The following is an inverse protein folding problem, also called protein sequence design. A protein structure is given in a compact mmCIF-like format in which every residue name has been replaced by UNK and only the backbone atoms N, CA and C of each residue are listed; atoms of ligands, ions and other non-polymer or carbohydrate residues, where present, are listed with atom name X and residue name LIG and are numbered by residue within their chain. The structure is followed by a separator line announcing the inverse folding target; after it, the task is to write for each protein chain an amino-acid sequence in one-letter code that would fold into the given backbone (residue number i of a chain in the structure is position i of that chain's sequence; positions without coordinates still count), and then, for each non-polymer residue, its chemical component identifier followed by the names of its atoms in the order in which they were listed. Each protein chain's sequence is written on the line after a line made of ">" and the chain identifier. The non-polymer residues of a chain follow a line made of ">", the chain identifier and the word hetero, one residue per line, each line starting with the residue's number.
data_IF_595795220724
#
_entry.id   IF_595795220724
#
_cell.length_a   1.000
_cell.length_b   1.000
_cell.length_c   1.000
_cell.angle_alpha   90.00
_cell.angle_beta   90.00
_cell.angle_gamma   90.00
#
_symmetry.space_group_name_H-M   'P 1'
#
loop_
_entity.id
_entity.type
_entity.pdbx_description
1 polymer ?
#
# COMPACT_ATOMS: atom_id res chain seq x y z
N UNK A 1 2.74 20.62 3.26
CA UNK A 1 1.68 19.85 3.48
C UNK A 1 1.11 18.81 2.69
N UNK A 2 1.73 17.45 3.27
CA UNK A 2 1.57 16.09 2.97
C UNK A 2 0.46 15.87 2.65
N UNK A 3 -0.31 16.21 1.23
CA UNK A 3 -1.52 15.97 0.82
C UNK A 3 -1.77 14.17 0.16
N UNK A 4 -2.56 14.22 0.61
CA UNK A 4 -2.73 13.22 0.93
C UNK A 4 -3.11 11.35 0.19
N UNK A 5 -2.81 9.96 0.83
CA UNK A 5 -2.72 8.92 0.11
C UNK A 5 -3.67 9.14 -0.74
N UNK A 6 -3.73 9.37 -2.19
CA UNK A 6 -4.65 9.44 -3.28
C UNK A 6 -4.59 8.00 -3.78
N UNK A 7 -5.50 7.24 -4.03
CA UNK A 7 -4.90 5.83 -4.17
C UNK A 7 -6.42 5.61 -5.93
N UNK A 8 -5.74 4.97 -7.50
CA UNK A 8 -6.46 4.86 -8.07
C UNK A 8 -5.56 3.51 -8.56
N UNK A 9 -6.92 2.38 -8.65
CA UNK A 9 -7.10 1.10 -9.30
C UNK A 9 -5.56 0.10 -8.62
N UNK A 10 -6.14 -0.86 -7.66
CA UNK A 10 -5.09 -1.95 -7.26
C UNK A 10 -4.62 -1.38 -5.72
N UNK A 11 -4.45 -1.23 -4.77
CA UNK A 11 -4.15 -1.62 -3.50
C UNK A 11 -4.78 -3.37 -3.27
N UNK A 12 -3.33 -4.15 -3.44
CA UNK A 12 -3.89 -5.24 -2.63
C UNK A 12 -3.59 -5.47 -1.39
N UNK A 13 -4.76 -5.90 -0.15
CA UNK A 13 -4.40 -5.38 1.20
C UNK A 13 -3.95 -7.02 2.01
N UNK A 14 -3.11 -6.93 2.67
CA UNK A 14 -3.74 -7.69 4.10
C UNK A 14 -1.72 -8.31 4.58
N UNK A 15 -1.02 -8.15 5.57
CA UNK A 15 -1.36 -8.74 6.94
C UNK A 15 -0.87 -7.86 8.12
N UNK A 16 -1.27 -8.38 9.07
CA UNK A 16 -0.95 -7.30 10.25
C UNK A 16 0.63 -7.52 10.60
N UNK A 17 1.24 -6.62 11.15
CA UNK A 17 2.41 -5.91 11.88
C UNK A 17 2.35 -7.21 12.62
N UNK A 18 2.37 -8.37 12.72
CA UNK A 18 2.83 -9.35 13.81
C UNK A 18 4.01 -9.76 12.92
N UNK A 19 5.31 -9.18 14.03
CA UNK A 19 6.56 -9.46 13.92
C UNK A 19 6.95 -10.64 12.30
N UNK A 20 7.10 -10.08 11.80
CA UNK A 20 7.58 -11.26 10.46
C UNK A 20 9.31 -11.21 11.08
N UNK A 21 8.94 -12.58 11.97
CA UNK A 21 10.42 -13.31 12.01
C UNK A 21 11.14 -13.30 10.52
N UNK A 22 10.36 -13.46 9.11
CA UNK A 22 10.97 -13.45 8.77
C UNK A 22 11.01 -12.04 7.76
N UNK A 23 11.31 -10.68 7.78
CA UNK A 23 11.44 -9.63 7.30
C UNK A 23 13.26 -9.28 7.02
N UNK A 24 13.35 -8.55 6.15
CA UNK A 24 15.02 -8.32 5.91
C UNK A 24 15.86 -9.26 5.15
N UNK A 25 15.30 -10.60 4.95
CA UNK A 25 16.06 -11.24 4.54
C UNK A 25 16.34 -11.19 3.16
N UNK A 26 17.73 -11.34 2.67
CA UNK A 26 18.54 -11.53 1.37
C UNK A 26 18.79 -12.36 1.07
N UNK A 27 18.81 -12.84 -0.65
CA UNK A 27 19.41 -13.87 -1.19
C UNK A 27 20.75 -14.49 -1.46
N UNK A 28 21.55 -13.29 -0.59
CA UNK A 28 22.81 -12.99 -0.74
C UNK A 28 23.63 -14.53 -0.39
N UNK A 29 24.19 -14.87 -1.35
CA UNK A 29 25.56 -16.39 -0.94
C UNK A 29 26.53 -15.95 0.19
N UNK A 30 26.53 -14.99 0.35
CA UNK A 30 27.79 -14.22 1.28
C UNK A 30 27.32 -13.17 2.54
N UNK A 31 27.72 -13.53 3.43
CA UNK A 31 27.49 -12.56 4.35
C UNK A 31 27.78 -11.28 4.49
N UNK A 32 28.93 -10.35 3.96
CA UNK A 32 29.20 -9.53 3.13
C UNK A 32 28.66 -8.65 2.20
N UNK A 33 28.45 -7.88 2.27
CA UNK A 33 27.85 -6.89 1.25
C UNK A 33 29.10 -6.17 0.40
N UNK A 34 29.29 -6.30 -0.62
CA UNK A 34 30.49 -5.51 -1.51
C UNK A 34 29.68 -4.07 -2.08
N UNK A 35 29.97 -2.67 -1.68
CA UNK A 35 29.83 -1.77 -2.98
C UNK A 35 30.07 -2.32 -4.51
N UNK A 36 29.04 -1.19 -5.40
CA UNK A 36 29.11 -1.74 -6.36
C UNK A 36 27.95 -2.22 -6.97
N UNK A 37 27.90 -2.77 -8.09
CA UNK A 37 26.76 -3.40 -8.55
C UNK A 37 25.82 -4.83 -8.42
N UNK A 38 24.65 -5.12 -8.11
CA UNK A 38 24.07 -6.12 -7.60
C UNK A 38 22.84 -6.34 -8.40
N UNK A 39 22.35 -7.79 -8.22
CA UNK A 39 21.20 -7.91 -8.65
C UNK A 39 20.11 -8.12 -7.92
N UNK A 40 19.08 -7.14 -8.51
CA UNK A 40 17.70 -6.56 -7.25
C UNK A 40 17.27 -7.88 -7.23
N UNK A 41 17.36 -9.14 -7.16
CA UNK A 41 16.31 -10.25 -6.89
C UNK A 41 17.49 -10.55 -5.61
N UNK A 42 18.63 -10.29 -5.43
CA UNK A 42 19.26 -10.49 -4.51
C UNK A 42 18.57 -9.42 -2.97
N UNK A 43 17.82 -8.85 -3.00
CA UNK A 43 17.33 -7.78 -2.52
C UNK A 43 15.69 -8.14 -2.28
N UNK A 44 15.10 -9.07 -1.95
CA UNK A 44 13.65 -9.11 -2.37
C UNK A 44 12.66 -8.01 -1.98
N UNK A 45 13.08 -7.07 -0.77
CA UNK A 45 12.23 -5.88 -0.17
C UNK A 45 12.28 -4.93 -0.92
N UNK A 46 13.47 -4.45 -2.24
CA UNK A 46 13.48 -3.72 -2.91
C UNK A 46 12.94 -4.06 -4.41
N UNK A 47 12.21 -3.07 -5.04
CA UNK A 47 11.43 -3.27 -6.49
C UNK A 47 11.07 -1.81 -6.92
N UNK A 48 11.07 -1.83 -8.44
CA UNK A 48 10.99 -1.03 -9.37
C UNK A 48 9.32 -0.68 -9.82
N UNK A 49 8.91 0.39 -9.59
CA UNK A 49 7.76 0.91 -9.93
C UNK A 49 8.01 1.34 -11.92
N UNK A 50 7.09 0.69 -12.34
CA UNK A 50 7.14 1.04 -13.66
C UNK A 50 5.83 1.61 -13.89
N UNK A 51 5.47 3.05 -14.66
CA UNK A 51 4.37 3.57 -15.09
C UNK A 51 5.24 4.33 -16.46
N UNK A 52 4.02 4.82 -16.94
CA UNK A 52 3.58 5.28 -18.31
C UNK A 52 2.94 6.71 -18.25
N UNK A 53 3.59 7.82 -18.64
CA UNK A 53 3.32 9.16 -17.85
C UNK A 53 3.39 9.98 -19.63
N UNK A 54 2.37 9.91 -20.68
CA UNK A 54 2.43 10.13 -21.69
C UNK A 54 3.02 8.55 -22.97
N UNK A 55 4.00 9.27 -23.18
CA UNK A 55 4.96 8.31 -24.29
C UNK A 55 6.24 7.67 -23.57
N UNK A 56 6.21 8.53 -22.48
CA UNK A 56 7.73 8.17 -21.63
C UNK A 56 7.14 7.01 -20.57
N UNK A 57 7.79 5.99 -20.59
CA UNK A 57 8.28 5.39 -19.52
C UNK A 57 9.46 5.67 -18.09
N UNK A 58 8.38 5.78 -16.60
CA UNK A 58 8.94 6.12 -16.14
C UNK A 58 9.30 5.59 -14.97
N UNK A 59 10.40 5.46 -13.73
CA UNK A 59 10.51 4.47 -12.84
C UNK A 59 10.83 5.32 -11.43
N UNK A 60 10.68 4.72 -10.83
CA UNK A 60 11.03 4.08 -8.87
C UNK A 60 11.32 3.61 -8.10
N UNK A 61 12.44 3.42 -7.03
CA UNK A 61 12.15 2.92 -6.54
C UNK A 61 11.30 2.21 -5.54
N UNK A 62 10.78 1.42 -5.20
CA UNK A 62 9.73 1.19 -4.06
C UNK A 62 10.46 0.35 -3.11
N UNK A 63 9.58 0.09 -1.89
CA UNK A 63 10.42 -0.68 -0.70
C UNK A 63 9.33 -1.47 -0.25
N UNK A 64 9.28 -3.07 -0.53
CA UNK A 64 8.26 -3.71 0.22
C UNK A 64 8.37 -3.93 1.82
N UNK A 65 7.04 -2.93 2.27
CA UNK A 65 6.91 -3.25 4.16
C UNK A 65 6.28 -4.07 4.49
N UNK A 66 5.06 -4.57 3.64
CA UNK A 66 4.10 -5.65 3.87
C UNK A 66 4.36 -6.77 3.04
N UNK A 67 3.77 -7.98 3.23
CA UNK A 67 3.03 -8.51 1.90
C UNK A 67 2.85 -8.04 0.97
N UNK A 68 2.03 -7.00 0.72
CA UNK A 68 0.92 -6.74 -0.49
C UNK A 68 1.62 -4.82 -0.63
N UNK A 69 2.20 -4.22 0.48
CA UNK A 69 2.17 -2.92 0.56
C UNK A 69 3.82 -2.29 0.23
N UNK A 70 3.80 -1.45 -0.41
CA UNK A 70 5.20 -1.00 -0.89
C UNK A 70 5.12 0.50 -0.80
N UNK A 71 5.91 0.79 -0.69
CA UNK A 71 6.70 2.82 0.18
C UNK A 71 7.44 3.49 -0.59
N UNK A 72 7.21 4.67 -1.26
CA UNK A 72 8.44 5.10 -2.20
C UNK A 72 8.26 6.56 -1.50
N UNK A 73 9.09 6.84 -2.03
CA UNK A 73 9.26 8.77 -1.71
C UNK A 73 8.28 9.16 -2.51
N UNK A 74 7.51 10.48 -1.81
CA UNK A 74 6.29 11.30 -2.66
C UNK A 74 6.65 11.97 -3.67
N UNK A 75 7.85 12.40 -4.24
CA UNK A 75 8.09 13.05 -5.10
C UNK A 75 8.08 12.58 -6.42
N UNK A 76 8.18 10.68 -6.21
CA UNK A 76 8.61 9.76 -7.66
C UNK A 76 7.33 9.53 -7.90
N UNK A 77 6.17 9.79 -7.01
CA UNK A 77 4.70 8.80 -7.16
C UNK A 77 3.45 9.76 -7.14
N UNK A 78 3.48 11.04 -7.01
CA UNK A 78 2.76 12.20 -6.91
C UNK A 78 1.87 12.92 -8.52
N UNK A 79 2.32 11.94 -9.52
CA UNK A 79 2.11 12.07 -11.33
C UNK A 79 1.32 10.92 -11.53
N UNK A 80 1.45 9.99 -10.89
CA UNK A 80 1.14 8.42 -12.13
C UNK A 80 -0.30 7.89 -11.61
N UNK A 81 -0.52 7.19 -12.71
CA UNK A 81 -1.59 6.40 -12.78
C UNK A 81 -0.80 4.72 -12.56
N UNK A 82 -1.39 3.57 -11.46
CA UNK A 82 -0.79 3.27 -10.56
C UNK A 82 -0.95 1.47 -11.01
N UNK A 83 -0.31 0.82 -11.01
CA UNK A 83 -0.45 -0.61 -11.73
C UNK A 83 0.99 -1.75 -10.82
N UNK A 84 0.50 -2.57 -9.96
CA UNK A 84 0.49 -3.59 -8.79
C UNK A 84 1.89 -4.41 -8.92
N UNK A 85 2.49 -4.97 -7.75
CA UNK A 85 3.32 -5.47 -7.45
C UNK A 85 3.17 -6.84 -6.68
N UNK A 86 4.05 -8.01 -7.21
CA UNK A 86 4.16 -9.37 -6.15
C UNK A 86 5.05 -9.63 -6.46
N UNK A 87 5.88 -10.83 -5.95
CA UNK A 87 7.19 -12.09 -5.40
C UNK A 87 8.14 -11.36 -4.72
N UNK A 88 8.00 -10.72 -3.77
CA UNK A 88 8.73 -9.67 -2.63
C UNK A 88 9.16 -10.74 -1.53
N UNK A 89 9.65 -10.50 -0.44
CA UNK A 89 10.01 -10.91 1.37
C UNK A 89 9.41 -8.68 1.57
N UNK A 90 9.22 -8.10 2.89
CA UNK A 90 9.09 -7.70 3.15
C UNK A 90 10.77 -7.19 4.25
N UNK A 91 10.83 -5.61 3.97
CA UNK A 91 12.01 -5.05 4.57
C UNK A 91 11.72 -5.20 6.02
N UNK A 92 12.75 -4.86 7.04
CA UNK A 92 12.63 -4.87 8.60
C UNK A 92 12.13 -3.33 8.78
N UNK A 93 11.05 -3.23 10.05
CA UNK A 93 11.24 -1.75 10.67
C UNK A 93 12.44 -1.63 11.23
N UNK A 94 12.72 -0.27 11.38
CA UNK A 94 14.15 -0.04 12.44
C UNK A 94 14.54 -0.34 13.55
N UNK A 95 15.46 -1.05 14.08
CA UNK A 95 15.52 -1.62 15.42
C UNK A 95 15.81 -0.13 16.84
N UNK A 96 15.36 -0.64 16.92
CA UNK A 96 14.86 0.19 18.76
C UNK A 96 16.22 0.48 19.17
N UNK A 97 17.08 -0.38 18.57
CA UNK A 97 18.99 -0.24 19.51
C UNK A 97 19.71 -0.80 17.71
N UNK A 98 20.51 -0.03 17.90
CA UNK A 98 21.91 0.11 16.94
C UNK A 98 22.54 -0.72 17.95
N UNK A 99 23.48 -1.39 17.20
CA UNK A 99 24.58 -2.36 17.67
C UNK A 99 25.05 -2.86 16.25
N UNK A 100 26.38 -2.06 16.28
CA UNK A 100 26.98 -2.00 15.08
C UNK A 100 26.57 -1.94 14.01
N UNK A 101 26.04 -0.32 13.70
CA UNK A 101 25.22 -1.10 12.47
C UNK A 101 25.71 -0.86 11.08
N UNK A 102 25.78 -1.38 10.25
CA UNK A 102 26.13 -0.77 8.71
C UNK A 102 25.05 -0.27 7.52
N UNK A 103 25.31 0.94 7.72
CA UNK A 103 24.59 1.42 6.77
C UNK A 103 24.78 1.80 5.02
N UNK A 104 23.61 1.32 4.21
CA UNK A 104 23.79 0.78 2.98
C UNK A 104 23.08 1.94 2.38
N UNK A 105 23.31 2.69 1.06
CA UNK A 105 21.96 2.99 0.20
C UNK A 105 21.85 2.19 -1.09
N UNK A 106 21.14 2.22 -1.43
CA UNK A 106 20.63 1.19 -3.06
C UNK A 106 20.27 2.11 -3.67
N UNK A 107 20.67 2.30 -4.54
CA UNK A 107 19.64 2.82 -6.20
C UNK A 107 19.82 2.06 -7.19
N UNK A 108 18.32 2.61 -8.24
CA UNK A 108 18.12 1.95 -8.93
C UNK A 108 19.45 2.34 -10.37
N UNK A 109 20.44 1.64 -10.85
CA UNK A 109 20.87 2.44 -11.91
C UNK A 109 20.33 2.72 -13.13
N UNK A 110 19.92 1.16 -14.05
CA UNK A 110 19.08 1.03 -14.84
C UNK A 110 17.71 0.14 -14.48
N UNK A 111 16.80 1.38 -15.65
CA UNK A 111 15.11 0.44 -15.20
C UNK A 111 15.59 -0.62 -16.42
N UNK A 112 16.39 -1.02 -17.17
CA UNK A 112 16.33 -1.99 -18.22
C UNK A 112 17.11 -3.32 -17.95
N UNK A 113 17.89 -3.04 -17.22
CA UNK A 113 18.93 -3.99 -16.55
C UNK A 113 18.56 -4.05 -14.76
N UNK A 114 17.74 -5.14 -14.37
CA UNK A 114 17.32 -5.47 -13.18
C UNK A 114 18.61 -5.32 -12.42
N UNK A 115 19.30 -3.97 -12.41
CA UNK A 115 20.87 -3.87 -11.24
C UNK A 115 20.39 -2.87 -10.30
N UNK A 116 20.96 -2.72 -9.16
CA UNK A 116 20.88 -2.21 -8.09
C UNK A 116 22.07 -1.45 -7.72
N UNK A 117 22.57 -0.60 -7.61
CA UNK A 117 23.93 0.02 -7.12
C UNK A 117 23.82 -0.02 -5.60
N UNK A 118 25.07 -0.27 -4.76
CA UNK A 118 25.00 -0.17 -3.29
C UNK A 118 26.24 0.84 -3.15
N UNK A 119 26.23 1.52 -2.17
CA UNK A 119 27.02 2.32 -1.58
C UNK A 119 27.42 1.98 -0.19
N UNK A 120 27.99 1.72 0.90
CA UNK A 120 28.67 1.49 2.01
C UNK A 120 28.77 2.98 2.61
N UNK A 121 27.36 3.52 3.43
CA UNK A 121 27.89 4.54 4.44
C UNK A 121 27.62 4.55 5.91
N UNK A 122 28.63 5.89 6.19
CA UNK A 122 28.52 6.22 7.78
C UNK A 122 27.63 7.39 7.78
N UNK A 123 27.35 6.61 8.87
CA UNK A 123 26.47 7.87 10.02
C UNK A 123 26.91 9.42 10.09
N UNK A 124 26.06 10.14 9.92
CA UNK A 124 26.88 11.60 10.10
C UNK A 124 25.59 11.98 11.42
N UNK A 125 26.13 12.51 12.41
CA UNK A 125 25.26 13.00 13.46
C UNK A 125 24.63 14.32 12.83
N UNK A 126 23.42 14.68 13.52
CA UNK A 126 22.53 15.54 13.11
C UNK A 126 23.02 17.06 13.13
N UNK A 127 23.63 17.56 13.59
CA UNK A 127 24.30 18.64 14.54
C UNK A 127 25.42 19.17 13.26
N UNK A 128 26.44 18.09 13.20
CA UNK A 128 27.58 17.88 12.09
C UNK A 128 26.28 17.98 10.82
N UNK A 129 25.81 17.29 10.51
CA UNK A 129 25.16 17.47 9.15
C UNK A 129 24.19 19.14 8.64
N UNK A 130 23.44 19.22 9.92
CA UNK A 130 22.85 20.94 9.79
C UNK A 130 24.01 21.75 10.02
N UNK A 131 25.21 21.98 10.56
CA UNK A 131 26.14 22.47 10.44
C UNK A 131 26.96 22.73 9.21
N UNK A 132 26.99 21.35 7.95
CA UNK A 132 27.74 21.36 6.61
C UNK A 132 26.51 22.06 6.02
N UNK A 133 25.18 21.64 6.07
CA UNK A 133 24.15 22.55 4.87
C UNK A 133 24.08 24.16 5.53
N UNK A 134 24.30 24.32 6.72
CA UNK A 134 24.14 26.32 7.37
C UNK A 134 25.66 26.60 6.43
N UNK A 135 26.73 26.06 6.77
CA UNK A 135 27.75 26.17 6.19
C UNK A 135 28.41 26.42 4.76
N UNK A 136 27.25 25.33 3.70
CA UNK A 136 27.53 25.47 2.27
C UNK A 136 26.57 26.60 1.60
N UNK A 137 25.55 27.32 2.58
CA UNK A 137 24.50 28.41 2.29
C UNK A 137 23.30 27.28 1.85
N UNK A 138 23.14 26.21 1.93
CA UNK A 138 21.71 25.43 1.40
C UNK A 138 21.01 25.12 2.72
N UNK A 139 19.69 26.73 2.26
CA UNK A 139 18.59 27.23 3.00
C UNK A 139 18.16 26.03 4.43
N UNK A 140 18.67 25.82 5.61
CA UNK A 140 18.55 24.69 6.20
C UNK A 140 16.60 24.99 6.89
N UNK A 141 16.03 26.47 6.79
CA UNK A 141 14.98 26.82 7.13
C UNK A 141 13.86 26.61 6.44
N UNK A 142 14.72 26.86 5.19
CA UNK A 142 13.36 26.33 3.84
C UNK A 142 13.47 24.80 3.21
N UNK A 143 14.61 24.38 3.99
CA UNK A 143 14.30 22.57 3.41
C UNK A 143 13.76 21.84 3.66
N UNK A 144 12.47 21.72 3.43
CA UNK A 144 11.45 19.98 3.86
C UNK A 144 12.32 19.12 3.30
N UNK A 145 12.15 18.03 3.92
CA UNK A 145 11.50 17.73 5.68
C UNK A 145 12.02 18.04 6.58
N UNK A 146 11.60 17.74 7.65
CA UNK A 146 12.35 18.26 8.96
C UNK A 146 12.83 17.11 9.65
N UNK A 147 12.18 16.16 9.52
CA UNK A 147 12.78 14.56 10.32
C UNK A 147 13.41 13.88 8.81
N UNK A 148 14.80 13.94 9.66
CA UNK A 148 15.74 13.73 8.43
C UNK A 148 17.18 12.68 8.74
N UNK A 149 17.30 11.39 8.69
CA UNK A 149 18.84 11.24 8.76
C UNK A 149 19.71 11.48 7.81
N UNK A 150 21.33 11.73 8.40
CA UNK A 150 22.13 11.98 7.11
C UNK A 150 22.92 10.77 7.53
N UNK A 151 23.25 10.93 6.00
CA UNK A 151 24.87 9.77 5.89
C UNK A 151 25.09 10.32 5.11
N UNK A 152 26.52 9.71 4.47
CA UNK A 152 27.62 10.26 3.44
C UNK A 152 28.00 8.66 2.98
N UNK A 153 28.20 8.61 1.69
CA UNK A 153 29.14 7.73 1.18
C UNK A 153 30.42 7.14 1.87
N UNK A 154 30.86 6.22 1.88
CA UNK A 154 32.79 5.97 2.67
C UNK A 154 33.23 6.34 1.09
N UNK A 155 33.06 5.62 -0.04
CA UNK A 155 33.38 5.45 -1.14
C UNK A 155 32.60 6.07 -2.39
N UNK A 156 32.83 6.40 -3.79
CA UNK A 156 32.21 6.98 -4.78
C UNK A 156 32.62 8.14 -5.21
N UNK A 157 32.38 8.39 -6.51
CA UNK A 157 32.76 9.42 -6.91
C UNK A 157 31.50 10.47 -7.12
N UNK A 158 31.51 11.24 -8.08
CA UNK A 158 29.90 12.45 -7.88
C UNK A 158 29.18 11.52 -8.33
N UNK A 159 28.03 11.30 -7.46
CA UNK A 159 26.54 10.77 -7.65
C UNK A 159 25.55 12.19 -6.48
N UNK A 160 24.54 11.99 -7.19
CA UNK A 160 23.44 12.82 -6.55
C UNK A 160 22.39 11.89 -6.05
N UNK A 161 22.27 11.84 -4.61
CA UNK A 161 21.41 10.80 -4.22
C UNK A 161 19.64 11.50 -4.89
N UNK A 162 19.11 10.98 -5.74
CA UNK A 162 17.93 11.32 -6.39
C UNK A 162 17.05 10.85 -5.25
N UNK A 163 15.34 11.14 -5.36
CA UNK A 163 14.31 10.31 -5.24
C UNK A 163 14.17 8.93 -5.53
N UNK A 164 13.89 8.28 -4.48
CA UNK A 164 13.69 6.53 -4.75
C UNK A 164 15.63 5.72 -4.55
N UNK A 165 16.33 6.60 -4.01
CA UNK A 165 17.22 5.94 -3.15
C UNK A 165 16.78 5.58 -1.75
N UNK A 166 17.46 4.17 -1.41
CA UNK A 166 17.27 3.46 -0.28
C UNK A 166 18.07 3.40 0.26
N UNK A 167 17.97 4.20 1.56
CA UNK A 167 18.73 3.92 3.08
C UNK A 167 18.10 2.82 3.99
N UNK A 168 19.35 1.72 4.00
CA UNK A 168 18.38 0.74 4.93
C UNK A 168 19.94 0.11 5.80
N UNK A 169 19.68 -0.14 6.59
CA UNK A 169 20.75 -0.50 7.81
C UNK A 169 20.76 -2.59 8.08
N UNK A 170 21.77 -2.52 7.78
CA UNK A 170 21.67 -4.32 8.03
C UNK A 170 22.71 -4.20 9.35
N UNK A 171 22.02 -5.25 10.45
CA UNK A 171 22.77 -6.10 11.74
C UNK A 171 21.97 -7.26 11.75
N UNK A 172 22.58 -7.92 12.32
CA UNK A 172 22.17 -8.99 12.46
C UNK A 172 22.00 -10.49 11.58
N UNK A 173 22.29 -9.94 10.53
CA UNK A 173 22.02 -10.29 9.15
C UNK A 173 20.21 -10.56 8.84
N UNK A 174 19.92 -9.05 9.18
CA UNK A 174 18.84 -8.84 9.05
C UNK A 174 18.67 -7.01 7.89
N UNK A 175 18.03 -6.49 7.18
CA UNK A 175 17.82 -5.51 6.59
C UNK A 175 17.08 -4.66 7.16
N UNK A 176 16.75 -3.60 7.96
CA UNK A 176 15.69 -2.63 8.27
C UNK A 176 15.90 -1.26 7.61
N UNK A 177 15.25 -0.72 7.45
CA UNK A 177 14.83 0.37 6.63
C UNK A 177 14.91 1.74 7.67
N UNK A 178 15.83 2.47 6.80
CA UNK A 178 16.13 3.65 7.44
C UNK A 178 15.50 5.06 6.95
N UNK A 179 15.58 4.84 5.57
CA UNK A 179 15.08 6.13 5.08
C UNK A 179 14.87 5.88 3.73
N UNK A 180 14.33 7.10 2.89
CA UNK A 180 14.73 7.18 1.93
C UNK A 180 15.19 8.87 0.71
N UNK A 181 16.18 8.94 0.47
CA UNK A 181 16.59 9.68 -0.32
C UNK A 181 15.78 10.58 -0.68
N UNK A 182 16.89 12.28 -0.34
CA UNK A 182 15.65 13.71 -0.48
C UNK A 182 17.34 14.57 -1.34
N UNK A 183 17.00 14.96 -2.36
CA UNK A 183 17.71 16.09 -2.47
C UNK A 183 19.00 16.17 -2.12
N UNK A 184 20.41 15.83 -2.83
CA UNK A 184 21.66 16.24 -1.67
C UNK A 184 22.57 16.47 -2.58
N UNK A 185 23.66 16.91 -2.26
CA UNK A 185 24.69 17.70 -2.38
C UNK A 185 25.96 16.52 -2.97
N UNK A 186 25.53 15.56 -2.67
CA UNK A 186 26.51 14.00 -3.59
C UNK A 186 27.03 13.39 -2.60
N UNK A 187 27.37 12.36 -3.01
CA UNK A 187 27.44 11.00 -2.33
C UNK A 187 29.09 11.25 -0.64
N UNK A 188 29.67 12.22 -1.33
CA UNK A 188 30.85 11.66 -0.08
C UNK A 188 30.50 12.91 0.64
N UNK A 189 29.51 13.52 0.38
CA UNK A 189 28.71 14.96 1.24
C UNK A 189 27.47 14.72 2.42
N UNK A 190 27.68 15.27 3.26
CA UNK A 190 26.20 14.54 4.19
C UNK A 190 25.13 14.77 3.14
N UNK A 191 24.59 13.45 3.10
CA UNK A 191 23.54 13.51 2.55
C UNK A 191 22.03 13.42 3.38
N UNK A 192 20.89 13.85 2.91
CA UNK A 192 19.66 13.89 3.52
C UNK A 192 18.96 12.53 3.21
N UNK A 193 18.65 11.96 3.94
CA UNK A 193 17.08 10.77 3.69
C UNK A 193 15.95 11.09 5.04
N UNK A 194 15.11 10.89 4.49
CA UNK A 194 13.41 11.00 5.41
C UNK A 194 14.16 9.93 6.18
N UNK A 195 13.69 10.11 7.55
CA UNK A 195 13.48 9.79 8.47
C UNK A 195 12.86 8.38 8.38
N UNK A 196 12.62 7.12 8.49
CA UNK A 196 11.44 5.98 8.27
C UNK A 196 10.85 5.93 9.82
N UNK A 197 11.82 5.83 10.97
CA UNK A 197 11.26 5.72 12.33
C UNK A 197 10.17 6.72 12.48
N UNK A 198 9.88 8.28 12.00
CA UNK A 198 9.70 9.53 12.95
C UNK A 198 8.05 8.98 12.00
N UNK A 199 8.05 8.39 10.22
CA UNK A 199 6.86 7.95 9.42
C UNK A 199 6.51 7.09 10.14
N UNK A 200 6.75 5.93 11.07
CA UNK A 200 6.20 4.71 10.96
C UNK A 200 4.89 4.68 11.80
N UNK A 201 5.12 5.76 12.57
CA UNK A 201 2.81 5.64 13.34
C UNK A 201 1.93 5.97 12.12
N UNK A 202 2.41 6.83 11.20
CA UNK A 202 1.60 7.13 10.12
C UNK A 202 1.43 6.71 9.32
N UNK A 203 2.46 5.52 9.03
CA UNK A 203 2.80 4.57 7.66
C UNK A 203 1.62 3.82 8.19
N UNK A 204 1.79 2.97 9.78
CA UNK A 204 1.06 1.99 10.19
C UNK A 204 -0.59 2.65 10.48
N UNK A 205 -0.68 3.61 10.87
CA UNK A 205 -2.19 4.45 11.02
C UNK A 205 -2.96 4.05 9.60
N UNK A 206 -2.06 4.60 8.51
CA UNK A 206 -2.76 4.75 7.23
C UNK A 206 -3.05 3.09 6.53
N UNK A 207 -1.74 1.94 7.05
CA UNK A 207 -2.41 0.73 6.34
C UNK A 207 -3.39 0.41 7.05
N UNK A 208 -3.57 0.61 8.31
CA UNK A 208 -4.72 0.15 9.48
C UNK A 208 -5.80 0.51 8.75
N UNK A 209 -5.95 1.59 8.10
CA UNK A 209 -7.24 2.21 7.80
C UNK A 209 -7.87 1.73 6.07
N UNK A 210 -6.91 0.93 5.25
CA UNK A 210 -7.07 0.75 4.07
C UNK A 210 -7.91 -0.45 4.34
N UNK A 211 -8.94 -0.42 3.29
CA UNK A 211 -9.83 -1.98 3.49
C UNK A 211 -10.67 -1.85 4.52
N UNK A 212 -10.66 -0.97 5.84
CA UNK A 212 -12.07 -1.01 6.71
C UNK A 212 -13.06 -0.55 6.25
N UNK A 213 -14.20 -1.49 6.14
CA UNK A 213 -15.88 -1.19 5.92
C UNK A 213 -16.19 0.38 6.97
N UNK A 214 -16.59 1.09 5.90
CA UNK A 214 -17.18 2.13 6.12
C UNK A 214 -19.07 2.09 6.43
N UNK A 215 -19.82 2.41 6.97
CA UNK A 215 -20.91 1.89 7.49
C UNK A 215 -21.91 3.31 7.55
N UNK A 216 -22.64 4.05 6.41
CA UNK A 216 -23.57 5.11 6.47
C UNK A 216 -25.29 4.70 7.26
N UNK A 217 -25.69 4.98 8.26
CA UNK A 217 -26.83 5.30 8.13
C UNK A 217 -27.59 6.27 7.73
N UNK A 218 -28.21 5.90 6.51
CA UNK A 218 -29.05 7.52 5.88
C UNK A 218 -30.38 7.61 6.52
N UNK A 219 -31.07 6.54 6.92
CA UNK A 219 -32.21 6.43 7.30
C UNK A 219 -32.80 4.77 8.47
N UNK A 220 -33.90 4.63 9.19
CA UNK A 220 -33.79 3.35 9.57
C UNK A 220 -34.33 2.17 9.07
N UNK A 221 -34.65 2.94 7.39
CA UNK A 221 -34.57 1.62 6.42
C UNK A 221 -33.62 1.63 5.00
N UNK A 222 -32.39 2.50 5.31
CA UNK A 222 -31.55 2.61 4.10
C UNK A 222 -29.97 2.70 5.01
N UNK A 223 -29.24 1.90 4.63
CA UNK A 223 -27.94 1.98 5.12
C UNK A 223 -26.46 1.97 3.60
N UNK A 224 -26.24 2.55 3.51
CA UNK A 224 -24.83 2.61 3.13
C UNK A 224 -23.44 1.81 3.16
N UNK A 225 -22.91 0.60 2.82
CA UNK A 225 -21.32 0.51 2.96
C UNK A 225 -20.66 0.45 1.94
N UNK A 226 -19.52 0.91 2.33
CA UNK A 226 -17.82 0.72 1.27
C UNK A 226 -16.81 0.30 1.84
N UNK A 227 -16.00 -0.42 0.86
CA UNK A 227 -14.93 -0.81 1.29
C UNK A 227 -14.14 -0.67 0.33
N UNK A 228 -13.49 0.95 0.05
CA UNK A 228 -12.50 1.11 -0.16
C UNK A 228 -10.95 0.52 -0.27
N UNK A 229 -10.09 0.84 -1.49
CA UNK A 229 -8.79 0.60 -1.36
C UNK A 229 -7.60 1.47 -0.98
N UNK A 230 -8.68 3.01 -0.04
CA UNK A 230 -8.00 4.09 0.04
C UNK A 230 -7.93 3.70 1.38
N UNK A 231 -7.05 4.59 1.91
CA UNK A 231 -7.32 4.83 3.61
C UNK A 231 -8.04 6.06 3.88
N UNK A 232 -8.48 6.85 2.96
CA UNK A 232 -9.81 7.83 2.68
C UNK A 232 -11.08 7.30 3.07
N UNK A 233 -11.83 7.58 4.52
CA UNK A 233 -13.31 6.87 4.54
C UNK A 233 -14.08 8.15 4.54
N UNK A 234 -15.15 7.66 3.80
CA UNK A 234 -16.69 8.16 2.98
C UNK A 234 -17.66 7.79 3.88
N UNK A 235 -18.45 9.08 4.05
CA UNK A 235 -19.46 8.43 4.50
C UNK A 235 -20.77 9.17 4.13
N UNK A 236 -22.21 8.66 3.81
CA UNK A 236 -23.25 9.34 3.48
C UNK A 236 -24.05 8.54 2.13
N UNK A 237 -24.73 9.21 1.51
CA UNK A 237 -25.33 8.24 0.13
C UNK A 237 -24.30 8.27 -0.58
N UNK A 238 -24.83 7.27 -1.81
CA UNK A 238 -23.60 6.82 -2.82
C UNK A 238 -23.66 7.75 -3.80
N UNK A 239 -22.02 8.39 -4.20
CA UNK A 239 -22.17 9.26 -4.66
C UNK A 239 -22.12 8.67 -6.20
N UNK A 240 -22.27 10.04 -7.30
CA UNK A 240 -22.88 9.47 -8.79
C UNK A 240 -21.52 8.17 -9.50
N UNK A 241 -20.55 9.16 -9.01
CA UNK A 241 -19.27 8.51 -9.35
C UNK A 241 -18.68 7.03 -9.01
N UNK A 242 -19.52 6.80 -7.53
CA UNK A 242 -19.78 5.17 -6.95
C UNK A 242 -20.11 4.44 -7.69
N UNK A 243 -21.82 4.76 -8.40
CA UNK A 243 -22.72 3.71 -8.89
C UNK A 243 -22.40 3.44 -10.75
N UNK A 244 -21.44 3.87 -11.24
CA UNK A 244 -21.07 3.81 -12.41
C UNK A 244 -20.91 2.57 -12.88
N UNK A 245 -20.70 1.47 -12.21
CA UNK A 245 -20.28 -0.17 -12.35
C UNK A 245 -21.20 -0.89 -11.07
N UNK A 246 -21.79 -1.27 -11.69
CA UNK A 246 -22.81 -2.35 -11.02
C UNK A 246 -22.24 -3.72 -10.76
N UNK A 247 -21.83 -4.44 -9.48
CA UNK A 247 -21.46 -5.54 -9.19
C UNK A 247 -22.68 -6.72 -9.41
N UNK A 248 -23.82 -6.11 -8.24
CA UNK A 248 -25.02 -7.07 -8.23
C UNK A 248 -26.29 -6.54 -7.56
N UNK A 249 -27.15 -6.61 -7.72
CA UNK A 249 -28.32 -6.27 -7.94
C UNK A 249 -28.90 -7.22 -7.02
N UNK A 250 -29.86 -7.64 -5.36
CA UNK A 250 -30.72 -8.07 -5.69
C UNK A 250 -32.06 -7.63 -4.66
N UNK A 251 -32.91 -8.41 -5.35
CA UNK A 251 -34.65 -7.67 -4.20
C UNK A 251 -35.19 -9.12 -4.02
N UNK A 252 -35.34 -9.19 -2.27
CA UNK A 252 -35.27 -10.28 -2.46
C UNK A 252 -37.52 -9.81 -1.71
N UNK A 253 -38.43 -10.47 -1.89
CA UNK A 253 -40.06 -9.96 -1.12
C UNK A 253 -39.33 -10.99 0.46
N UNK A 254 -39.66 -10.68 1.38
CA UNK A 254 -39.83 -11.31 3.03
C UNK A 254 -41.04 -11.35 3.01
N UNK A 255 -42.17 -12.08 3.14
CA UNK A 255 -42.57 -12.65 3.79
C UNK A 255 -43.67 -12.06 4.53
N UNK A 256 -44.68 -12.24 5.19
CA UNK A 256 -45.08 -12.01 6.57
C UNK A 256 -44.91 -12.94 7.92
N UNK A 257 -43.83 -13.00 8.36
CA UNK A 257 -43.32 -13.88 9.84
C UNK A 257 -43.02 -12.98 10.76
N UNK A 258 -41.67 -13.61 10.90
CA UNK A 258 -41.15 -12.93 12.74
C UNK A 258 -40.92 -11.67 12.69
N UNK A 259 -41.37 -11.32 13.52
CA UNK A 259 -40.88 -9.61 13.36
C UNK A 259 -39.30 -8.85 13.24
N UNK A 260 -38.67 -10.04 13.12
CA UNK A 260 -37.04 -10.10 12.32
C UNK A 260 -36.93 -10.99 11.84
N UNK A 261 -35.91 -10.96 10.69
CA UNK A 261 -35.20 -11.44 10.03
C UNK A 261 -33.67 -11.52 10.02
N UNK A 262 -32.83 -12.08 9.81
CA UNK A 262 -31.34 -12.13 9.29
C UNK A 262 -31.06 -13.00 8.50
N UNK A 263 -30.37 -12.19 7.48
CA UNK A 263 -29.40 -12.32 6.32
C UNK A 263 -27.82 -12.52 6.27
N UNK A 264 -26.75 -13.53 6.28
CA UNK A 264 -25.70 -13.38 6.25
C UNK A 264 -25.17 -12.33 4.86
N UNK A 265 -24.25 -11.19 4.58
CA UNK A 265 -23.82 -11.16 3.67
C UNK A 265 -22.77 -10.92 3.64
N UNK A 266 -21.87 -11.05 2.94
CA UNK A 266 -19.98 -11.22 2.56
C UNK A 266 -19.74 -10.40 1.40
N UNK A 267 -18.55 -9.63 1.54
CA UNK A 267 -17.74 -8.84 0.51
C UNK A 267 -16.34 -9.44 0.81
N UNK A 268 -15.92 -9.58 -0.20
CA UNK A 268 -14.72 -10.39 -1.28
C UNK A 268 -13.52 -9.69 -1.33
N UNK A 269 -12.33 -9.89 -1.02
CA UNK A 269 -11.20 -8.86 -0.70
C UNK A 269 -11.03 -8.33 -2.58
N UNK A 270 -10.77 -9.20 -3.40
CA UNK A 270 -10.89 -9.31 -4.78
C UNK A 270 -11.96 -8.98 -5.51
N UNK A 271 -12.31 -7.50 -4.77
CA UNK A 271 -13.26 -6.30 -5.07
C UNK A 271 -13.28 -5.12 -4.38
N UNK A 272 -13.02 -4.38 -5.08
CA UNK A 272 -13.35 -2.69 -4.58
C UNK A 272 -15.03 -2.07 -4.05
N UNK A 273 -15.10 -2.07 -2.92
CA UNK A 273 -17.09 -1.94 -2.97
C UNK A 273 -17.05 -0.40 -3.08
N UNK A 274 -16.99 0.22 -3.90
CA UNK A 274 -17.40 1.68 -4.10
C UNK A 274 -18.16 2.05 -3.34
N UNK A 275 -19.86 1.56 -3.39
CA UNK A 275 -21.03 1.56 -2.47
C UNK A 275 -21.70 0.51 -2.89
N UNK A 276 -22.20 0.15 -1.34
CA UNK A 276 -23.40 -0.98 -1.11
C UNK A 276 -24.29 -0.45 -0.91
N UNK A 277 -25.68 -0.62 -1.10
CA UNK A 277 -26.94 0.23 -0.85
C UNK A 277 -27.85 -1.10 -0.10
N UNK A 278 -28.52 -1.08 1.11
CA UNK A 278 -29.26 -2.11 1.45
C UNK A 278 -30.34 -0.83 1.78
N UNK A 279 -31.51 -1.54 1.21
CA UNK A 279 -32.80 -0.61 1.23
C UNK A 279 -33.91 -1.46 2.02
N UNK A 280 -34.73 -1.15 2.50
CA UNK A 280 -36.29 -1.91 2.71
C UNK A 280 -37.34 -1.36 2.69
N UNK A 281 -38.44 -1.82 2.07
CA UNK A 281 -39.65 -1.25 2.10
C UNK A 281 -40.59 -2.31 2.44
N UNK A 282 -42.11 -1.56 2.81
CA UNK A 282 -43.04 -2.42 2.53
C UNK A 282 -43.62 -2.65 1.59
N UNK A 283 -44.23 -4.25 1.73
CA UNK A 283 -44.65 -4.57 -0.28
C UNK A 283 -45.38 -3.82 -0.29
N UNK A 284 -46.54 -3.56 0.17
CA UNK A 284 -47.71 -3.08 0.39
C UNK A 284 -47.84 -1.31 0.94
N UNK A 285 -47.74 -0.73 0.27
CA UNK A 285 -47.88 0.98 0.05
C UNK A 285 -49.46 1.22 0.19
N UNK A 286 -49.60 0.74 2.37
CA UNK A 286 -50.68 1.23 2.06
C UNK A 286 -50.43 2.78 2.90
N UNK A 287 -51.12 3.58 2.75
CA UNK A 287 -51.51 4.89 3.31
C UNK A 287 -51.63 5.15 4.59
N UNK A 288 -51.37 3.95 5.41
CA UNK A 288 -52.32 3.75 6.25
C UNK A 288 -50.90 3.37 7.39
N UNK A 289 -50.14 2.41 6.94
CA UNK A 289 -48.50 1.79 7.62
C UNK A 289 -48.10 2.73 7.76
N UNK A 290 -47.71 3.92 8.41
CA UNK A 290 -46.75 5.12 9.46
C UNK A 290 -45.31 4.48 9.24
N UNK A 291 -45.69 3.16 10.02
CA UNK A 291 -44.17 2.51 10.69
C UNK A 291 -43.13 2.07 9.44
N UNK A 292 -42.08 2.60 8.85
CA UNK A 292 -41.23 1.85 8.19
C UNK A 292 -40.40 1.03 8.80
N UNK A 293 -40.12 -0.25 8.12
CA UNK A 293 -39.38 -0.94 8.79
C UNK A 293 -37.77 -0.67 9.03
N UNK A 294 -36.93 -1.36 9.58
CA UNK A 294 -35.53 -1.30 9.95
C UNK A 294 -34.46 -1.99 9.62
N UNK A 295 -33.56 -1.83 9.03
CA UNK A 295 -32.18 -2.25 9.02
C UNK A 295 -31.24 -1.82 9.53
N UNK A 296 -30.39 -2.90 10.26
CA UNK A 296 -29.14 -3.18 11.16
C UNK A 296 -28.26 -4.18 10.51
N UNK A 297 -27.26 -3.20 10.20
CA UNK A 297 -25.94 -4.23 10.08
C UNK A 297 -24.99 -4.60 11.15
N UNK A 298 -24.66 -5.99 11.31
CA UNK A 298 -23.83 -6.08 12.49
C UNK A 298 -22.81 -6.88 11.66
N UNK A 299 -21.18 -6.81 12.47
CA UNK A 299 -20.38 -7.54 12.07
C UNK A 299 -20.71 -9.41 12.47
N UNK A 300 -20.60 -10.08 11.51
CA UNK A 300 -20.84 -11.24 11.95
C UNK A 300 -18.90 -12.38 12.10
N UNK A 301 -18.59 -12.81 13.23
CA UNK A 301 -17.54 -13.89 13.20
C UNK A 301 -17.89 -15.10 13.86
N UNK A 302 -16.90 -16.02 13.07
CA UNK A 302 -17.51 -17.54 13.34
C UNK A 302 -15.83 -17.64 14.41
N UNK A 303 -15.87 -17.47 15.35
CA UNK A 303 -15.47 -17.58 16.58
C UNK A 303 -15.29 -18.06 18.24
N UNK A 304 -15.09 -18.51 18.86
CA UNK A 304 -15.75 -18.57 20.65
C UNK A 304 -14.77 -17.76 20.69
N UNK A 305 -13.57 -16.74 20.35
CA UNK A 305 -12.87 -15.65 21.08
C UNK A 305 -13.25 -14.71 19.88
N UNK A 306 -13.71 -13.92 19.88
CA UNK A 306 -14.06 -12.84 18.35
C UNK A 306 -12.99 -12.18 18.83
N UNK A 307 -12.19 -11.99 18.01
CA UNK A 307 -10.74 -10.94 17.70
C UNK A 307 -11.43 -10.29 16.33
N UNK A 308 -12.40 -9.79 16.60
CA UNK A 308 -13.05 -8.72 15.27
C UNK A 308 -12.69 -7.80 15.06
N UNK A 309 -11.42 -7.26 15.61
CA UNK A 309 -11.04 -5.66 15.00
C UNK A 309 -10.06 -5.87 14.06
N UNK A 310 -9.13 -6.83 13.58
CA UNK A 310 -8.55 -7.09 13.20
C UNK A 310 -8.72 -7.76 11.83
N UNK A 311 -8.97 -6.39 10.80
CA UNK A 311 -9.65 -6.19 9.38
C UNK A 311 -8.83 -7.45 8.45
N UNK A 312 -7.94 -8.18 9.14
CA UNK A 312 -7.21 -9.20 7.62
C UNK A 312 -7.75 -10.38 7.04
N UNK A 313 -9.17 -9.76 6.36
CA UNK A 313 -10.25 -11.07 5.97
C UNK A 313 -10.00 -10.95 3.83
N UNK A 314 -9.77 -12.01 3.41
CA UNK A 314 -9.74 -12.54 1.89
C UNK A 314 -11.63 -11.79 1.85
N UNK A 315 -12.37 -12.28 2.84
CA UNK A 315 -13.84 -12.12 2.89
C UNK A 315 -14.31 -11.29 4.33
N UNK A 316 -15.12 -10.55 4.02
CA UNK A 316 -16.03 -9.81 5.68
C UNK A 316 -17.32 -10.12 6.03
N UNK A 317 -17.53 -10.88 7.20
CA UNK A 317 -19.09 -11.25 7.30
C UNK A 317 -19.72 -10.10 8.01
N UNK A 318 -20.93 -10.13 7.45
CA UNK A 318 -22.35 -9.13 8.17
C UNK A 318 -23.31 -10.10 8.00
N UNK A 319 -24.18 -9.70 9.35
CA UNK A 319 -25.59 -9.72 9.32
C UNK A 319 -25.96 -8.75 9.46
N UNK A 320 -26.86 -9.00 8.08
CA UNK A 320 -28.18 -7.69 8.01
C UNK A 320 -29.44 -8.27 8.38
N UNK A 321 -29.88 -7.63 9.90
CA UNK A 321 -30.98 -7.65 10.36
C UNK A 321 -32.03 -6.94 10.14
N UNK A 322 -33.17 -7.55 9.95
CA UNK A 322 -34.27 -6.66 8.77
C UNK A 322 -35.55 -6.55 10.09
N UNK A 323 -36.17 -5.48 10.44
CA UNK A 323 -37.36 -5.84 11.14
C UNK A 323 -38.19 -4.67 10.88
N UNK A 324 -39.60 -5.75 10.91
CA UNK A 324 -40.54 -5.28 10.22
C UNK A 324 -41.99 -6.08 10.78
N UNK A 325 -43.33 -5.76 10.33
CA UNK A 325 -44.33 -5.61 10.67
C UNK A 325 -45.17 -6.39 9.47
N UNK A 326 -45.23 -6.17 9.06
CA UNK A 326 -45.78 -7.07 7.21
C UNK A 326 -44.85 -7.00 6.62
N UNK A 327 -45.24 -8.11 5.25
CA UNK A 327 -44.37 -8.38 4.33
C UNK A 327 -43.47 -6.73 3.66
N UNK A 328 -42.22 -7.49 3.56
CA UNK A 328 -41.14 -6.43 2.98
C UNK A 328 -40.34 -6.42 2.12
N UNK A 329 -40.02 -5.60 0.92
CA UNK A 329 -39.13 -5.80 -0.06
C UNK A 329 -37.59 -5.34 0.38
N UNK A 330 -36.63 -6.43 0.58
CA UNK A 330 -35.12 -6.03 0.87
C UNK A 330 -34.52 -6.24 -0.36
N UNK A 331 -34.19 -4.76 -0.68
CA UNK A 331 -33.22 -4.70 -2.05
C UNK A 331 -31.71 -4.34 -1.36
N UNK A 332 -30.86 -5.06 -2.18
CA UNK A 332 -29.31 -4.88 -2.00
C UNK A 332 -28.61 -4.55 -3.38
N UNK A 333 -28.05 -3.43 -3.31
CA UNK A 333 -27.43 -3.05 -4.71
C UNK A 333 -25.83 -2.87 -4.69
N UNK A 334 -24.79 -3.59 -5.06
CA UNK A 334 -23.26 -3.35 -4.86
C UNK A 334 -22.43 -2.81 -5.93
N UNK A 335 -21.99 -1.84 -5.69
CA UNK A 335 -21.23 -1.29 -6.87
C UNK A 335 -19.52 -0.92 -6.87
N UNK A 336 -19.35 -1.17 -7.84
CA UNK A 336 -17.38 -1.04 -7.77
C UNK A 336 -16.86 -1.79 -8.94
N UNK A 337 -15.82 -2.54 -8.93
CA UNK A 337 -14.95 -3.03 -9.45
C UNK A 337 -14.16 -4.48 -9.33
N UNK A 338 -14.13 -5.24 -10.24
CA UNK A 338 -13.14 -6.56 -9.81
C UNK A 338 -11.73 -5.97 -10.12
N UNK A 339 -10.99 -6.20 -8.32
CA UNK A 339 -9.62 -5.82 -8.45
C UNK A 339 -8.39 -6.05 -9.54
N UNK A 340 -8.14 -6.63 -10.80
CA UNK A 340 -7.78 -7.16 -11.90
C UNK A 340 -6.17 -7.36 -11.34
N UNK A 341 -6.04 -8.77 -10.94
CA UNK A 341 -4.91 -8.71 -10.62
C UNK A 341 -4.17 -9.26 -12.12
N UNK A 342 -2.99 -8.64 -12.10
CA UNK A 342 -1.89 -8.86 -13.15
C UNK A 342 -1.30 -10.55 -13.05
N UNK A 343 -1.51 -11.27 -13.63
CA UNK A 343 -0.26 -12.53 -13.70
C UNK A 343 1.23 -12.01 -14.02
N UNK A 344 1.85 -11.85 -12.91
CA UNK A 344 3.02 -11.56 -13.34
C UNK A 344 4.25 -12.45 -14.26
N UNK A 345 3.86 -13.97 -13.97
CA UNK A 345 4.65 -14.45 -14.99
C UNK A 345 3.99 -14.67 -16.49
N UNK A 346 2.89 -14.23 -16.63
CA UNK A 346 1.99 -14.21 -18.05
C UNK A 346 2.75 -12.19 -18.49
N UNK A 347 2.82 -11.51 -17.46
CA UNK A 347 3.36 -9.80 -17.62
C UNK A 347 4.92 -10.66 -18.23
N UNK A 348 5.93 -11.56 -17.20
CA UNK A 348 7.49 -11.57 -17.43
C UNK A 348 7.42 -12.48 -18.93
N UNK A 349 6.71 -13.64 -19.38
CA UNK A 349 6.44 -13.86 -20.67
C UNK A 349 6.50 -13.25 -21.68
N UNK A 350 5.60 -12.09 -21.63
CA UNK A 350 5.36 -11.09 -22.42
C UNK A 350 5.89 -9.99 -22.77
N UNK A 351 6.68 -9.90 -21.35
CA UNK A 351 8.09 -9.17 -21.75
C UNK A 351 9.15 -9.29 -22.61
N UNK A 352 9.93 -10.80 -21.50
CA UNK A 352 10.81 -11.68 -22.90
C UNK A 352 10.78 -11.81 -23.88
N UNK A 353 9.26 -12.23 -24.22
CA UNK A 353 9.23 -12.26 -25.75
C UNK A 353 9.10 -11.28 -26.78
N UNK A 354 8.99 -10.03 -26.22
CA UNK A 354 9.31 -8.60 -26.66
C UNK A 354 10.59 -8.16 -26.53
N UNK A 355 11.47 -8.43 -26.25
CA UNK A 355 12.82 -8.56 -26.63
C UNK A 355 13.39 -9.33 -27.61
N UNK A 356 13.68 -8.89 -28.07
CA UNK A 356 14.83 -8.95 -29.57
C UNK A 356 15.89 -9.10 -28.84
N UNK A 357 16.46 -9.97 -28.46
CA UNK A 357 17.70 -10.83 -28.15
C UNK A 357 18.93 -10.38 -29.58
N UNK A 358 19.95 -9.35 -29.04
CA UNK A 358 20.93 -9.69 -29.71
C UNK A 358 21.24 -11.33 -29.93
N UNK A 359 21.47 -12.07 -31.27
CA UNK A 359 21.80 -13.11 -31.48
C UNK A 359 23.38 -13.09 -31.22
N UNK A 360 23.29 -14.10 -30.71
CA UNK A 360 24.57 -14.62 -30.17
C UNK A 360 25.39 -15.17 -30.95
N UNK A 361 26.10 -14.44 -31.91
CA UNK A 361 27.18 -15.09 -32.69
C UNK A 361 28.03 -15.97 -31.45
N UNK A 362 27.90 -17.34 -31.81
CA UNK A 362 28.66 -18.22 -31.30
C UNK A 362 30.17 -18.13 -32.52
N UNK A 363 31.03 -17.77 -31.72
CA UNK A 363 32.64 -17.37 -32.48
C UNK A 363 32.62 -19.01 -32.57
N UNK A 364 32.85 -19.80 -34.23
CA UNK A 364 33.80 -20.90 -34.05
C UNK A 364 35.00 -20.79 -33.72
N UNK A 365 35.13 -21.43 -33.08
CA UNK A 365 37.17 -21.60 -33.58
C UNK A 365 37.69 -21.97 -34.12
#
# INVERSE_FOLDING_TARGET
>A
MLHGLFYGNGAVIFSNETLYNNCGIDKSPIKMVYEGMAKIETYPWLGVLYYPSNDTLYTTSVVLVTKQIVIASAMDIDKLPKRDFRYLHPICAPPRALVKPLFYVMTIDDCKRSAIKIHKMAYVDPERCKTFYRKSELDVEKMWPIHTVCAKALTGTECIWRSGAVLALRQNNKWSLVGFGIYGPGCRAPSRFLEYSQYRPWVRNSIAGIGKPTVSRISKNHIVLRRSLSNVQRYGPCDIEEVKAELFTDRTVIERGPSKTSHRFTIFSHYEYSCIVFRVFNYKRQKWFKEKPSIRIKRWCQSPKPICYTFQFLQIDFAVEIFFKDSVIYQVMAYGREVRLIDMKKVMVRVNEKKTFPAVLMGTD
#
